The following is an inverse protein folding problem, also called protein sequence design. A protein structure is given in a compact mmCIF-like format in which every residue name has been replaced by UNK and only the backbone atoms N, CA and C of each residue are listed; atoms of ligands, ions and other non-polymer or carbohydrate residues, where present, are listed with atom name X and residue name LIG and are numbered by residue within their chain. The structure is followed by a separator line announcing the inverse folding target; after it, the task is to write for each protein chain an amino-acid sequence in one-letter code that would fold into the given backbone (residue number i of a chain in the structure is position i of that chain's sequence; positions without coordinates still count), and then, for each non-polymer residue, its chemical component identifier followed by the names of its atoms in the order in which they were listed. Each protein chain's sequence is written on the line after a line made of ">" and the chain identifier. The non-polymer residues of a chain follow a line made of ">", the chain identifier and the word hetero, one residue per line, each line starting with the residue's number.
data_IF_930039173948
#
_entry.id   IF_930039173948
#
_cell.length_a   1.000
_cell.length_b   1.000
_cell.length_c   1.000
_cell.angle_alpha   90.00
_cell.angle_beta   90.00
_cell.angle_gamma   90.00
#
_symmetry.space_group_name_H-M   'P 1'
#
loop_
_entity.id
_entity.type
_entity.pdbx_description
1 polymer ?
#
# COMPACT_ATOMS: atom_id res chain seq x y z
N UNK A 1 -0.43 13.07 -18.87
CA UNK A 1 -0.23 13.24 -17.29
C UNK A 1 0.69 12.16 -16.62
N UNK A 2 1.82 12.21 -16.24
CA UNK A 2 3.09 11.22 -15.20
C UNK A 2 1.60 10.70 -13.90
N UNK A 3 2.21 9.07 -14.62
CA UNK A 3 0.89 8.16 -13.54
C UNK A 3 2.33 8.03 -12.24
N UNK A 4 1.84 8.07 -11.05
CA UNK A 4 2.77 7.87 -9.53
C UNK A 4 1.80 6.90 -9.16
N UNK A 5 2.96 6.02 -8.61
CA UNK A 5 2.40 4.44 -8.23
C UNK A 5 2.67 4.51 -6.71
N UNK A 6 1.89 4.37 -6.10
CA UNK A 6 1.66 4.68 -4.33
C UNK A 6 1.63 2.87 -3.96
N UNK A 7 3.15 2.48 -3.70
CA UNK A 7 2.76 1.17 -2.68
C UNK A 7 2.03 0.90 -1.31
N UNK A 8 1.28 1.12 -1.69
CA UNK A 8 0.40 0.41 0.05
C UNK A 8 0.84 -0.55 0.95
N UNK A 9 1.32 -0.40 2.08
CA UNK A 9 1.38 -0.97 2.81
C UNK A 9 0.61 -1.24 4.31
N UNK A 10 -0.30 -2.68 3.99
CA UNK A 10 -1.66 -2.68 4.29
C UNK A 10 -1.25 -3.48 6.02
N UNK A 11 -1.55 -3.17 7.06
CA UNK A 11 -1.44 -3.50 8.67
C UNK A 11 -2.15 -4.01 9.35
N UNK A 12 -2.00 -4.29 11.11
CA UNK A 12 -2.80 -4.51 11.60
C UNK A 12 -3.33 -3.26 12.49
N UNK A 13 -4.58 -3.14 13.37
CA UNK A 13 -5.46 -2.61 14.22
C UNK A 13 -5.50 -1.20 13.42
N UNK A 14 -5.32 -0.36 14.25
CA UNK A 14 -5.38 1.21 14.28
C UNK A 14 -4.63 1.92 12.95
N UNK A 15 -3.74 1.10 12.83
CA UNK A 15 -2.29 1.50 11.90
C UNK A 15 -3.19 1.84 10.35
N UNK A 16 -4.06 0.40 10.29
CA UNK A 16 -4.99 0.10 8.96
C UNK A 16 -6.27 0.86 9.11
N UNK A 17 -6.96 1.17 10.25
CA UNK A 17 -8.09 2.00 9.99
C UNK A 17 -7.51 3.51 9.89
N UNK A 18 -6.47 4.05 10.40
CA UNK A 18 -6.12 5.33 9.65
C UNK A 18 -5.53 5.27 8.35
N UNK A 19 -4.64 4.43 7.78
CA UNK A 19 -4.30 3.92 6.20
C UNK A 19 -5.70 3.98 5.35
N UNK A 20 -6.46 3.19 5.93
CA UNK A 20 -7.64 3.69 4.79
C UNK A 20 -8.30 5.27 4.47
N UNK A 21 -8.63 6.10 6.03
CA UNK A 21 -8.86 7.63 6.12
C UNK A 21 -7.62 8.41 5.00
N UNK A 22 -6.43 7.92 5.03
CA UNK A 22 -5.64 8.54 4.15
C UNK A 22 -5.65 8.38 2.55
N UNK A 23 -5.96 6.90 2.62
CA UNK A 23 -6.32 6.82 1.03
C UNK A 23 -7.70 7.27 0.33
N UNK A 24 -8.92 7.68 1.53
CA UNK A 24 -9.60 8.60 1.19
C UNK A 24 -9.55 10.00 0.33
N UNK A 25 -8.56 10.62 0.99
CA UNK A 25 -7.82 12.44 0.81
C UNK A 25 -6.88 11.70 -0.36
N UNK A 26 -6.56 10.94 -0.76
CA UNK A 26 -5.81 10.29 -1.77
C UNK A 26 -5.74 10.21 -3.19
N UNK A 27 -7.84 10.14 -3.09
CA UNK A 27 -8.17 9.60 -4.25
C UNK A 27 -8.13 10.32 -5.63
N UNK A 28 -7.77 9.59 -6.73
CA UNK A 28 -7.35 10.63 -7.54
C UNK A 28 -8.32 11.53 -7.93
N UNK A 29 -9.96 11.53 -8.21
CA UNK A 29 -11.36 12.04 -8.11
C UNK A 29 -11.20 13.19 -7.43
N UNK A 30 -10.34 13.11 -6.01
CA UNK A 30 -10.78 14.39 -5.21
C UNK A 30 -8.98 15.52 -5.09
N UNK A 31 -7.57 14.60 -5.31
CA UNK A 31 -6.65 15.47 -5.82
C UNK A 31 -6.41 15.80 -7.09
N UNK A 32 -7.23 15.66 -8.08
CA UNK A 32 -6.86 15.36 -9.68
C UNK A 32 -4.84 14.96 -9.95
N UNK A 33 -4.75 14.02 -9.45
CA UNK A 33 -3.23 13.81 -9.75
C UNK A 33 -3.94 12.03 -9.88
N UNK A 34 -3.08 11.67 -10.84
CA UNK A 34 -3.34 10.21 -11.42
C UNK A 34 -2.87 9.35 -10.51
N UNK A 35 -3.26 8.76 -9.63
CA UNK A 35 -2.51 7.65 -8.56
C UNK A 35 -3.31 6.34 -8.91
N UNK A 36 -1.81 5.22 -9.10
CA UNK A 36 -2.52 3.69 -8.64
C UNK A 36 -1.67 3.53 -7.69
N UNK A 37 -2.60 2.50 -7.02
CA UNK A 37 -2.52 2.11 -5.44
C UNK A 37 -1.86 -0.02 -6.26
N UNK A 38 -1.05 0.15 -5.21
CA UNK A 38 -0.59 -1.02 -5.50
C UNK A 38 -0.49 -1.70 -3.46
N UNK A 39 -1.66 -2.58 -3.04
CA UNK A 39 -1.65 -3.05 -2.22
C UNK A 39 -0.81 -4.11 -2.02
N UNK A 40 -0.05 -4.43 -0.72
CA UNK A 40 0.58 -5.36 0.18
C UNK A 40 -0.17 -5.88 1.62
N UNK A 41 -0.85 -6.43 1.97
CA UNK A 41 -0.93 -7.03 3.20
C UNK A 41 0.17 -7.40 4.21
N UNK A 42 0.47 -6.69 4.40
CA UNK A 42 1.55 -6.98 5.47
C UNK A 42 0.88 -6.86 7.17
N UNK A 43 -0.43 -7.45 7.52
CA UNK A 43 -1.19 -7.70 8.63
C UNK A 43 0.17 -9.17 9.32
N UNK A 44 -0.23 -9.44 10.30
CA UNK A 44 0.92 -10.44 11.26
C UNK A 44 0.43 -11.39 10.51
N UNK A 45 -0.94 -11.86 10.39
CA UNK A 45 -1.53 -13.45 10.00
C UNK A 45 -0.56 -13.11 8.70
N UNK A 46 -1.01 -12.77 7.66
CA UNK A 46 -0.28 -12.71 5.98
C UNK A 46 0.79 -13.08 6.34
N UNK A 47 2.11 -12.24 6.52
CA UNK A 47 3.43 -12.99 7.25
C UNK A 47 3.39 -13.85 7.76
N UNK A 48 2.81 -14.44 8.86
CA UNK A 48 3.00 -15.88 9.40
C UNK A 48 2.53 -16.77 7.91
N UNK A 49 1.10 -16.65 6.75
CA UNK A 49 0.83 -17.64 6.60
C UNK A 49 1.95 -17.51 5.09
N UNK A 50 2.79 -16.20 4.76
CA UNK A 50 3.55 -16.53 3.61
C UNK A 50 5.12 -16.81 4.36
N UNK A 51 5.34 -16.99 5.53
CA UNK A 51 6.75 -17.05 6.61
C UNK A 51 7.37 -15.68 5.83
N UNK A 52 6.62 -14.58 5.90
CA UNK A 52 7.26 -13.39 5.57
C UNK A 52 7.61 -13.14 4.08
N UNK A 53 6.73 -13.48 3.05
CA UNK A 53 7.04 -13.68 1.77
C UNK A 53 6.92 -12.29 0.97
N UNK A 54 5.45 -12.29 1.32
CA UNK A 54 4.80 -10.67 1.00
C UNK A 54 5.87 -9.65 1.53
N UNK A 55 7.08 -9.75 2.77
CA UNK A 55 7.69 -8.59 3.07
C UNK A 55 8.68 -8.39 1.59
N UNK A 56 9.03 -9.20 0.79
CA UNK A 56 10.06 -8.97 0.34
C UNK A 56 9.15 -8.70 -1.21
N UNK A 57 8.23 -9.13 -1.17
CA UNK A 57 7.06 -8.78 -2.36
C UNK A 57 7.11 -6.98 -2.18
N UNK A 58 6.93 -6.78 -1.27
CA UNK A 58 6.38 -5.28 -1.27
C UNK A 58 7.59 -4.33 -1.29
N UNK A 59 8.77 -5.05 -0.52
CA UNK A 59 10.19 -4.43 -0.98
C UNK A 59 10.25 -4.50 -2.62
N UNK A 60 10.38 -5.70 -3.14
CA UNK A 60 10.64 -5.24 -4.93
C UNK A 60 9.64 -4.18 -5.45
N UNK A 61 8.82 -4.31 -4.70
CA UNK A 61 7.31 -3.49 -5.33
C UNK A 61 8.12 -1.33 -4.66
N UNK A 62 8.53 -1.28 -3.60
CA UNK A 62 8.86 -0.49 -3.33
C UNK A 62 10.28 0.29 -4.31
N UNK A 63 11.21 -0.71 -4.85
CA UNK A 63 12.41 -0.22 -5.40
C UNK A 63 12.08 -0.18 -6.85
N UNK A 64 10.97 -0.85 -7.11
CA UNK A 64 10.33 -0.76 -8.16
C UNK A 64 9.62 0.60 -8.99
N UNK A 65 9.25 1.38 -7.86
CA UNK A 65 7.95 2.63 -7.88
C UNK A 65 8.61 3.55 -7.33
N UNK A 66 9.46 3.87 -6.53
CA UNK A 66 10.03 4.93 -5.61
C UNK A 66 11.45 5.28 -6.29
#
# INVERSE_FOLDING_TARGET
>A
MPKYTVVVLEGDQTGQELLLEALRVLQPSLIRLDLDFVPFDLSLQNRRATQNGVVFEAAAALNQFG
#
